data_IF_768957872989
#
_entry.id   IF_768957872989
#
_cell.length_a   1.000
_cell.length_b   1.000
_cell.length_c   1.000
_cell.angle_alpha   90.00
_cell.angle_beta   90.00
_cell.angle_gamma   90.00
#
_symmetry.space_group_name_H-M   'P 1'
#
loop_
_entity.id
_entity.type
_entity.pdbx_description
1 polymer ?
#
# COMPACT_ATOMS: atom_id res chain seq x y z
N UNK A 1 -1.21 18.23 16.38
CA UNK A 1 -1.14 16.84 16.68
C UNK A 1 -2.17 15.99 15.99
N UNK A 2 -1.99 14.76 15.70
CA UNK A 2 -2.88 13.82 15.33
C UNK A 2 -2.52 12.54 15.38
N UNK A 3 -3.36 11.65 15.42
CA UNK A 3 -3.50 10.53 16.06
C UNK A 3 -3.18 9.74 14.44
N UNK A 4 -2.39 8.86 15.12
CA UNK A 4 -1.92 7.67 13.86
C UNK A 4 -1.61 5.99 13.83
N UNK A 5 -1.48 5.68 13.04
CA UNK A 5 -0.99 4.10 13.25
C UNK A 5 0.01 4.44 12.18
N UNK A 6 1.58 4.11 12.77
CA UNK A 6 2.83 4.33 12.04
C UNK A 6 3.33 3.11 12.13
N UNK A 7 3.45 2.57 10.79
CA UNK A 7 4.78 1.43 10.51
C UNK A 7 6.31 1.75 10.49
N UNK A 8 7.16 1.53 11.27
CA UNK A 8 8.49 1.38 11.42
C UNK A 8 8.93 -0.08 10.86
N UNK A 9 9.97 0.22 10.23
CA UNK A 9 10.80 -0.31 9.61
C UNK A 9 12.23 -0.47 10.45
N UNK A 10 12.95 -1.29 10.68
CA UNK A 10 14.48 -1.83 10.56
C UNK A 10 15.16 -1.94 9.26
N UNK A 11 15.81 -0.88 8.37
CA UNK A 11 16.04 -1.31 7.12
C UNK A 11 17.39 -2.55 6.99
N UNK A 12 17.65 -2.80 8.53
CA UNK A 12 18.88 -3.32 8.70
C UNK A 12 18.99 -4.94 8.66
N UNK A 13 17.46 -5.29 9.62
CA UNK A 13 17.11 -6.67 10.03
C UNK A 13 15.94 -7.16 9.38
N UNK A 14 14.72 -6.04 8.56
CA UNK A 14 13.81 -6.19 7.84
C UNK A 14 12.46 -6.27 8.94
N UNK A 15 12.70 -5.69 9.97
CA UNK A 15 11.47 -6.18 10.94
C UNK A 15 10.65 -4.66 11.12
N UNK A 16 9.48 -5.11 10.47
CA UNK A 16 8.38 -4.11 10.84
C UNK A 16 7.50 -4.48 11.53
N UNK A 17 7.26 -2.97 12.51
CA UNK A 17 6.27 -2.99 13.59
C UNK A 17 5.53 -1.95 13.36
N UNK A 18 4.39 -1.76 13.74
CA UNK A 18 3.14 -1.15 13.49
C UNK A 18 2.80 -0.44 15.14
N UNK A 19 2.49 1.24 15.68
CA UNK A 19 2.55 1.33 16.51
C UNK A 19 1.06 2.48 17.06
N UNK A 20 0.63 3.06 17.93
CA UNK A 20 0.11 4.07 17.46
C UNK A 20 0.84 5.40 18.52
N UNK A 21 0.58 6.13 17.98
CA UNK A 21 1.54 7.98 17.77
C UNK A 21 0.83 8.62 17.87
N UNK A 22 1.11 9.88 18.54
CA UNK A 22 1.06 11.20 17.85
C UNK A 22 1.92 12.08 17.13
N UNK A 23 1.14 12.09 15.74
CA UNK A 23 2.42 13.32 14.61
C UNK A 23 1.87 14.68 14.69
N UNK A 24 2.63 15.41 14.43
CA UNK A 24 2.92 16.87 14.30
C UNK A 24 3.03 17.26 12.74
N UNK A 25 2.81 17.63 11.77
CA UNK A 25 3.04 17.43 10.01
C UNK A 25 4.23 18.99 10.42
N UNK A 26 5.48 19.16 10.18
CA UNK A 26 5.69 20.21 10.13
C UNK A 26 5.55 21.46 8.77
N UNK A 27 5.83 20.41 7.73
CA UNK A 27 5.64 20.90 6.61
C UNK A 27 4.91 19.83 5.67
N UNK A 28 4.24 20.12 4.35
CA UNK A 28 3.77 19.22 3.77
C UNK A 28 4.43 19.60 2.05
N UNK A 29 5.41 18.79 1.80
CA UNK A 29 5.93 19.04 0.58
C UNK A 29 5.01 18.89 -0.91
N UNK A 30 5.37 19.64 -1.79
CA UNK A 30 4.73 19.18 -3.33
C UNK A 30 5.44 18.09 -3.62
N UNK A 31 5.29 17.26 -5.10
CA UNK A 31 5.92 16.92 -5.44
C UNK A 31 7.26 17.16 -6.03
N UNK A 32 6.82 18.16 -6.66
CA UNK A 32 8.14 19.16 -7.34
C UNK A 32 9.32 19.26 -6.14
N UNK A 33 8.76 19.83 -5.11
CA UNK A 33 9.55 19.95 -4.02
C UNK A 33 10.30 18.80 -3.07
N UNK A 34 9.60 17.78 -3.19
CA UNK A 34 10.01 16.60 -2.58
C UNK A 34 11.76 16.30 -3.76
N UNK A 35 10.94 16.24 -5.12
CA UNK A 35 12.51 15.54 -6.33
C UNK A 35 13.68 17.13 -6.23
N UNK A 36 13.33 17.64 -5.36
CA UNK A 36 14.46 19.02 -5.32
C UNK A 36 15.13 18.20 -4.50
N UNK A 37 14.63 17.98 -3.36
CA UNK A 37 15.51 17.36 -2.55
C UNK A 37 15.75 16.21 -2.20
N UNK A 38 15.68 15.15 -2.57
CA UNK A 38 15.93 14.04 -3.38
C UNK A 38 17.02 14.15 -4.48
N UNK A 39 17.43 15.32 -5.07
CA UNK A 39 18.24 15.30 -5.89
C UNK A 39 18.86 16.53 -5.39
N UNK A 40 18.88 17.62 -4.26
CA UNK A 40 19.95 18.23 -4.36
C UNK A 40 20.53 18.09 -2.64
N UNK A 41 19.65 17.74 -1.71
CA UNK A 41 19.90 17.46 -0.24
C UNK A 41 20.90 16.29 -0.03
N UNK A 42 21.87 16.39 0.56
CA UNK A 42 22.25 14.86 0.90
C UNK A 42 22.15 14.06 1.97
N UNK A 43 20.99 14.97 2.60
CA UNK A 43 20.26 14.05 4.16
C UNK A 43 19.36 13.13 3.37
N UNK A 44 18.51 14.31 2.46
CA UNK A 44 17.27 13.03 1.36
C UNK A 44 18.07 12.43 0.20
N UNK A 45 18.87 12.42 -0.25
CA UNK A 45 19.96 11.85 -1.38
C UNK A 45 19.91 10.16 -0.36
N UNK A 46 21.20 10.59 0.57
CA UNK A 46 21.19 9.59 1.57
C UNK A 46 20.10 8.56 2.08
N UNK A 47 18.97 9.32 2.17
CA UNK A 47 17.69 7.95 2.60
C UNK A 47 17.18 7.73 1.28
N UNK A 48 16.92 8.39 0.37
CA UNK A 48 16.73 7.87 -0.85
C UNK A 48 17.68 6.49 -1.49
N UNK A 49 18.94 6.63 -1.16
CA UNK A 49 19.56 5.56 -1.23
C UNK A 49 19.43 4.28 -0.58
N UNK A 50 19.31 4.19 0.82
CA UNK A 50 18.76 3.71 1.90
C UNK A 50 17.68 3.01 1.77
N UNK A 51 16.67 4.04 1.31
CA UNK A 51 15.19 2.76 0.86
C UNK A 51 15.39 2.25 -0.57
N UNK A 52 15.78 3.01 -1.49
CA UNK A 52 15.52 2.58 -2.51
C UNK A 52 16.25 0.56 -2.67
N UNK A 53 17.28 0.36 -1.33
CA UNK A 53 17.90 -0.71 -1.21
C UNK A 53 16.39 -1.66 -1.07
N UNK A 54 15.89 -1.63 -0.33
CA UNK A 54 14.90 -1.76 0.65
C UNK A 54 13.27 -1.89 -0.38
N UNK A 55 12.68 -1.04 -0.68
CA UNK A 55 11.89 -1.38 -2.12
C UNK A 55 11.61 -1.05 -3.65
N UNK A 56 13.08 -1.22 -4.14
CA UNK A 56 13.66 -1.15 -5.25
C UNK A 56 13.57 0.00 -5.79
N UNK A 57 14.33 0.57 -7.29
CA UNK A 57 14.31 1.62 -7.37
C UNK A 57 12.60 2.09 -8.27
N UNK A 58 13.37 3.74 -8.34
CA UNK A 58 11.94 4.47 -8.74
C UNK A 58 12.07 5.41 -9.24
N UNK A 59 11.97 6.46 -9.98
CA UNK A 59 11.97 7.25 -11.39
C UNK A 59 11.86 8.74 -10.69
N UNK A 60 10.49 8.72 -9.84
CA UNK A 60 9.89 9.71 -9.60
C UNK A 60 9.61 9.90 -8.00
N UNK A 61 9.15 10.87 -7.28
CA UNK A 61 9.00 11.08 -6.16
C UNK A 61 7.20 10.56 -5.84
N UNK A 62 6.11 10.28 -7.47
CA UNK A 62 5.21 9.70 -7.50
C UNK A 62 4.96 8.12 -7.61
N UNK A 63 6.10 7.57 -7.99
CA UNK A 63 6.89 6.50 -8.02
C UNK A 63 7.33 5.91 -6.30
N UNK A 64 7.60 6.59 -6.02
CA UNK A 64 8.35 6.83 -4.52
C UNK A 64 7.22 6.40 -3.58
N UNK A 65 6.15 7.28 -3.46
CA UNK A 65 4.89 7.24 -2.74
C UNK A 65 4.05 6.10 -3.49
N UNK A 66 3.85 6.17 -4.60
CA UNK A 66 3.17 4.73 -4.82
C UNK A 66 3.58 3.06 -4.33
N UNK A 67 4.81 2.87 -4.18
CA UNK A 67 5.87 1.76 -3.77
C UNK A 67 5.44 1.97 -1.97
N UNK A 68 5.67 3.06 -1.22
CA UNK A 68 5.32 2.85 0.13
C UNK A 68 3.48 2.90 0.50
N UNK A 69 3.23 3.19 -0.19
CA UNK A 69 1.62 3.29 -0.14
C UNK A 69 1.60 1.16 -0.30
N UNK A 70 2.00 0.91 -0.95
CA UNK A 70 1.71 -0.35 -1.29
C UNK A 70 2.42 -1.11 -0.49
N UNK A 71 3.17 -0.84 0.36
CA UNK A 71 4.68 -1.77 1.12
C UNK A 71 3.48 -1.34 2.75
N UNK A 72 3.04 -0.07 2.60
CA UNK A 72 2.29 -0.17 4.17
C UNK A 72 0.59 -0.93 4.25
N UNK A 73 0.47 -0.72 3.00
CA UNK A 73 -0.93 -1.80 2.85
C UNK A 73 -0.58 -3.52 3.12
N UNK A 74 0.29 -3.48 2.30
CA UNK A 74 1.26 -5.40 2.36
C UNK A 74 1.07 -5.50 4.12
N UNK A 75 1.94 -4.76 4.65
CA UNK A 75 2.42 -4.62 5.88
C UNK A 75 1.50 -4.85 7.12
N UNK A 76 0.48 -4.05 6.87
CA UNK A 76 -1.03 -3.95 7.37
C UNK A 76 -1.50 -4.98 7.27
N UNK A 77 -1.76 -5.71 6.35
CA UNK A 77 -2.12 -6.64 5.99
C UNK A 77 -2.11 -8.09 6.65
N UNK A 78 -0.48 -8.38 6.12
CA UNK A 78 -0.04 -8.94 7.32
C UNK A 78 -0.09 -8.80 8.76
N UNK A 79 0.10 -7.95 9.45
CA UNK A 79 -0.16 -7.62 11.03
C UNK A 79 -1.60 -7.56 11.27
N UNK A 80 -2.63 -7.36 10.80
CA UNK A 80 -4.08 -7.79 10.83
C UNK A 80 -4.23 -9.46 10.89
N UNK A 81 -3.98 -9.63 9.68
CA UNK A 81 -3.50 -12.09 9.88
C UNK A 81 -2.82 -12.53 10.60
N UNK A 82 -1.76 -11.66 10.61
CA UNK A 82 -0.98 -12.52 12.04
C UNK A 82 -1.82 -12.36 13.35
N UNK A 83 -2.53 -11.17 14.48
CA UNK A 83 -3.29 -10.76 15.12
C UNK A 83 -4.74 -12.22 14.73
N UNK A 84 -4.59 -12.87 14.03
CA UNK A 84 -6.36 -13.51 13.60
C UNK A 84 -7.12 -12.91 13.63
N UNK A 85 -7.11 -11.13 12.72
CA UNK A 85 -8.59 -10.24 12.50
C UNK A 85 -9.54 -10.95 11.47
N UNK A 86 -10.47 -10.62 11.62
CA UNK A 86 -11.24 -10.39 10.58
C UNK A 86 -11.27 -9.40 9.65
N UNK A 87 -10.54 -9.16 8.81
CA UNK A 87 -11.02 -7.63 8.03
C UNK A 87 -11.09 -7.82 6.72
N UNK A 88 -11.27 -6.77 5.90
CA UNK A 88 -11.65 -6.47 4.52
C UNK A 88 -10.50 -6.66 4.04
N UNK A 89 -9.81 -7.54 3.25
CA UNK A 89 -9.15 -7.94 2.01
C UNK A 89 -9.67 -7.58 0.63
N UNK A 90 -8.33 -6.93 -0.31
CA UNK A 90 -8.62 -6.60 -1.64
C UNK A 90 -8.15 -7.55 -2.81
N UNK A 91 -9.20 -8.13 -3.03
CA UNK A 91 -8.83 -9.13 -4.46
C UNK A 91 -9.05 -9.00 -5.36
N UNK A 92 -8.07 -8.95 -6.76
CA UNK A 92 -8.27 -8.67 -7.90
C UNK A 92 -8.16 -10.10 -8.64
N UNK A 93 -9.22 -10.80 -9.78
CA UNK A 93 -9.10 -12.02 -10.38
C UNK A 93 -8.47 -11.78 -11.73
N UNK A 94 -7.79 -10.38 -11.90
CA UNK A 94 -7.08 -10.93 -12.91
C UNK A 94 -7.84 -10.46 -14.34
N UNK A 95 -7.59 -11.22 -15.51
CA UNK A 95 -7.60 -11.08 -16.84
C UNK A 95 -9.07 -11.15 -16.86
N UNK A 96 -9.75 -11.45 -17.41
CA UNK A 96 -11.64 -11.75 -18.20
C UNK A 96 -10.96 -12.31 -19.31
N UNK A 97 -10.33 -13.94 -19.49
CA UNK A 97 -10.52 -14.66 -20.57
C UNK A 97 -11.78 -14.85 -21.53
N UNK A 98 -12.79 -14.64 -21.60
CA UNK A 98 -13.65 -13.95 -22.35
C UNK A 98 -13.66 -13.25 -23.04
N UNK A 99 -13.00 -12.10 -23.10
CA UNK A 99 -12.93 -11.00 -23.58
C UNK A 99 -10.89 -10.87 -23.96
N UNK A 100 -10.38 -11.55 -23.61
CA UNK A 100 -9.27 -11.87 -24.53
C UNK A 100 -8.93 -12.50 -25.86
N UNK A 101 -9.96 -13.22 -25.93
CA UNK A 101 -9.92 -13.76 -27.32
C UNK A 101 -11.42 -13.27 -28.38
N UNK A 102 -11.48 -11.83 -28.07
CA UNK A 102 -12.12 -10.50 -28.54
C UNK A 102 -11.49 -9.57 -28.76
N UNK A 103 -10.25 -9.46 -28.30
CA UNK A 103 -9.79 -8.36 -28.55
C UNK A 103 -8.46 -7.63 -29.93
N UNK A 104 -8.35 -8.72 -30.42
CA UNK A 104 -7.65 -8.26 -31.81
C UNK A 104 -7.56 -6.95 -32.30
N UNK A 105 -8.76 -6.16 -32.13
CA UNK A 105 -8.91 -5.07 -32.36
C UNK A 105 -8.94 -4.18 -32.05
N UNK A 106 -8.53 -4.00 -30.32
CA UNK A 106 -8.72 -2.88 -29.58
C UNK A 106 -6.75 -2.62 -29.04
N UNK A 107 -6.93 -1.38 -28.95
CA UNK A 107 -5.61 -0.63 -28.53
C UNK A 107 -5.24 -1.18 -27.28
N UNK A 108 -4.02 -1.31 -26.84
CA UNK A 108 -3.59 -1.79 -25.79
C UNK A 108 -4.16 -1.19 -24.46
N UNK A 109 -4.06 0.00 -24.29
CA UNK A 109 -4.86 0.76 -23.01
C UNK A 109 -6.06 0.77 -22.62
N UNK A 110 -7.04 0.42 -24.22
CA UNK A 110 -8.17 0.02 -23.82
C UNK A 110 -8.38 -1.26 -23.38
N UNK A 111 -7.53 -2.12 -24.02
CA UNK A 111 -7.53 -3.76 -23.37
C UNK A 111 -7.33 -3.59 -21.45
N UNK A 112 -6.32 -3.09 -21.49
CA UNK A 112 -6.41 -3.09 -19.51
C UNK A 112 -7.51 -2.78 -19.04
N UNK A 113 -7.95 -1.71 -19.63
CA UNK A 113 -9.17 -1.42 -19.13
C UNK A 113 -10.79 -2.10 -19.15
N UNK A 114 -10.91 -2.87 -19.93
CA UNK A 114 -11.84 -3.85 -20.41
C UNK A 114 -11.60 -5.21 -20.12
N UNK A 115 -10.74 -5.55 -20.47
CA UNK A 115 -10.26 -6.70 -20.14
C UNK A 115 -10.19 -7.43 -18.29
N UNK A 116 -9.67 -6.33 -17.78
CA UNK A 116 -9.72 -6.26 -16.37
C UNK A 116 -10.92 -6.75 -15.28
N UNK A 117 -10.57 -7.33 -14.27
CA UNK A 117 -11.65 -7.65 -13.37
C UNK A 117 -11.45 -6.40 -12.70
N UNK A 118 -12.57 -5.70 -11.91
CA UNK A 118 -12.69 -4.77 -11.02
C UNK A 118 -12.71 -5.53 -9.81
N UNK A 119 -11.36 -4.66 -8.90
CA UNK A 119 -10.99 -5.27 -7.52
C UNK A 119 -12.04 -5.13 -6.93
N UNK A 120 -12.29 -5.94 -6.19
CA UNK A 120 -13.69 -6.22 -5.13
C UNK A 120 -12.90 -6.36 -3.29
N UNK A 121 -13.51 -5.78 -2.36
CA UNK A 121 -13.26 -6.02 -0.93
C UNK A 121 -13.78 -7.32 -0.76
N UNK A 122 -13.40 -8.41 0.24
CA UNK A 122 -13.68 -9.56 0.67
C UNK A 122 -13.22 -10.13 2.15
N UNK A 123 -13.93 -10.38 2.77
CA UNK A 123 -14.27 -10.55 4.12
C UNK A 123 -12.63 -11.66 4.06
N UNK A 124 -11.63 -11.79 5.02
CA UNK A 124 -10.35 -12.44 4.75
C UNK A 124 -10.59 -14.17 5.12
N UNK A 125 -11.52 -13.91 6.40
CA UNK A 125 -12.03 -15.53 6.48
C UNK A 125 -13.37 -16.12 5.73
N UNK A 126 -13.78 -15.14 4.77
CA UNK A 126 -14.42 -15.81 4.02
C UNK A 126 -14.34 -15.76 2.53
N UNK A 127 -13.23 -16.32 2.32
CA UNK A 127 -12.73 -16.17 0.77
C UNK A 127 -11.71 -17.28 0.57
N UNK A 128 -11.64 -18.33 0.12
CA UNK A 128 -10.53 -18.91 -0.62
C UNK A 128 -9.63 -18.29 -1.37
N UNK A 129 -10.24 -16.98 -2.24
CA UNK A 129 -9.24 -16.26 -3.19
C UNK A 129 -8.56 -14.86 -2.43
N UNK A 130 -7.65 -15.21 -2.40
CA UNK A 130 -7.13 -13.99 -1.40
C UNK A 130 -5.89 -12.87 -2.32
N UNK A 131 -5.55 -13.39 -3.58
CA UNK A 131 -5.05 -12.72 -4.54
C UNK A 131 -5.71 -11.71 -4.79
N UNK A 132 -4.26 -10.56 -4.70
CA UNK A 132 -4.68 -9.72 -5.44
C UNK A 132 -3.89 -9.18 -6.51
N UNK A 133 -4.08 -10.53 -8.11
CA UNK A 133 -3.47 -10.38 -9.11
C UNK A 133 -2.87 -9.06 -10.25
N UNK A 134 -3.27 -8.15 -10.00
CA UNK A 134 -2.15 -7.00 -10.59
C UNK A 134 -1.15 -6.47 -9.99
N UNK A 135 -1.17 -7.14 -8.70
CA UNK A 135 -0.05 -6.29 -7.73
C UNK A 135 0.50 -8.07 -7.21
N UNK A 136 0.14 -8.79 -7.76
CA UNK A 136 0.65 -10.58 -7.14
C UNK A 136 1.17 -10.16 -5.69
N UNK A 137 0.36 -10.11 -4.84
CA UNK A 137 0.23 -9.80 -3.57
C UNK A 137 -0.56 -10.77 -3.23
N UNK A 138 -0.53 -11.52 -1.88
CA UNK A 138 -1.80 -12.43 -1.20
C UNK A 138 -1.88 -11.57 -0.23
N UNK A 139 -3.37 -11.57 0.42
CA UNK A 139 -4.16 -11.10 1.17
C UNK A 139 -4.03 -9.58 1.45
N UNK A 140 -3.99 -8.84 0.13
CA UNK A 140 -3.83 -7.65 -0.06
C UNK A 140 -5.20 -6.66 0.90
N UNK A 141 -4.61 -5.57 1.63
CA UNK A 141 -5.62 -4.43 1.69
C UNK A 141 -5.20 -2.67 1.49
N UNK A 142 -6.19 -2.44 2.25
CA UNK A 142 -6.07 -1.00 2.29
C UNK A 142 -5.97 -0.30 3.43
N UNK A 143 -5.47 0.77 3.94
CA UNK A 143 -5.59 1.33 5.53
C UNK A 143 -4.44 2.44 5.11
N UNK A 144 -4.04 3.00 4.08
CA UNK A 144 -3.17 4.21 3.60
C UNK A 144 -4.07 5.34 4.09
N UNK A 145 -5.23 5.47 3.82
CA UNK A 145 -5.93 6.89 3.38
C UNK A 145 -7.16 7.27 4.07
N UNK A 146 -7.47 6.71 5.08
CA UNK A 146 -8.70 6.59 6.12
C UNK A 146 -9.52 7.74 5.83
N UNK A 147 -9.38 8.90 5.58
CA UNK A 147 -9.78 10.42 5.37
C UNK A 147 -10.83 10.29 4.01
N UNK A 148 -10.43 9.40 3.08
CA UNK A 148 -10.89 9.38 1.97
C UNK A 148 -11.84 7.89 1.17
N UNK A 149 -11.05 6.57 2.01
CA UNK A 149 -11.64 5.32 1.97
C UNK A 149 -12.42 4.92 3.14
N UNK A 150 -13.78 4.37 2.74
CA UNK A 150 -14.60 3.86 4.41
C UNK A 150 -13.44 2.46 4.73
N UNK A 151 -12.81 2.07 4.08
CA UNK A 151 -12.41 0.48 4.27
C UNK A 151 -11.21 0.62 4.87
N UNK A 152 -10.07 1.93 4.89
CA UNK A 152 -9.17 1.83 5.14
C UNK A 152 -9.26 2.51 6.72
N UNK A 153 -10.32 3.39 7.30
CA UNK A 153 -10.99 3.33 8.16
C UNK A 153 -11.37 2.50 8.86
N UNK A 154 -11.88 1.25 8.53
CA UNK A 154 -12.39 0.34 9.04
C UNK A 154 -10.86 -0.47 9.43
N UNK A 155 -10.26 -0.55 8.68
CA UNK A 155 -9.47 -1.43 9.11
C UNK A 155 -8.07 -0.82 9.96
N UNK A 156 -8.04 0.58 9.66
CA UNK A 156 -7.45 0.72 11.08
C UNK A 156 -8.19 1.15 12.32
N UNK A 157 -9.28 1.20 12.53
CA UNK A 157 -9.72 0.42 13.87
C UNK A 157 -9.97 -0.65 14.37
N UNK A 158 -9.89 -1.64 13.22
CA UNK A 158 -9.49 -3.11 13.91
C UNK A 158 -8.39 -2.84 14.18
N UNK A 159 -7.11 -2.53 13.48
CA UNK A 159 -5.84 -2.70 14.03
C UNK A 159 -5.62 -1.88 15.71
N UNK A 160 -6.54 -0.19 15.79
CA UNK A 160 -5.97 0.52 16.99
C UNK A 160 -6.71 -0.55 17.91
N UNK A 161 -7.57 -1.09 18.37
CA UNK A 161 -7.81 -1.41 19.11
C UNK A 161 -7.08 -2.78 19.93
N UNK A 162 -5.94 -3.08 19.04
CA UNK A 162 -5.01 -3.70 19.15
C UNK A 162 -3.05 -3.66 19.40
N UNK A 163 -3.38 -2.30 19.14
CA UNK A 163 -1.70 -1.55 19.18
C UNK A 163 -1.72 -0.98 20.59
N UNK A 164 -0.69 -1.15 21.23
CA UNK A 164 0.20 -0.33 22.55
C UNK A 164 0.18 1.08 22.19
N UNK A 165 0.16 2.26 22.74
CA UNK A 165 0.66 3.15 22.45
C UNK A 165 2.04 3.73 23.12
N UNK A 166 2.91 4.29 21.92
CA UNK A 166 4.01 4.68 22.03
C UNK A 166 3.96 6.47 22.86
#
# INVERSE_FOLDING_TARGET
IRRCITMKINLKTNEVNFIKCNIMVIKNLSYDEAEDLFDKDPKWIMFKNKVTDYIGEFNDTHKFIEKIMILYNTEFSKYLFDQNKNYPIRIHKGLKEDLLNKSELIDDNLKTRVCYHAAEYVPVNNTELTLHKALDIDKYTHASSPLRRFIDLINQRIAFNNLNID
#
